data_IF_449830194756
#
_entry.id   IF_449830194756
#
_cell.length_a   1.000
_cell.length_b   1.000
_cell.length_c   1.000
_cell.angle_alpha   90.00
_cell.angle_beta   90.00
_cell.angle_gamma   90.00
#
_symmetry.space_group_name_H-M   'P 1'
#
loop_
_entity.id
_entity.type
_entity.pdbx_description
1 polymer ?
#
# COMPACT_ATOMS: atom_id res chain seq x y z
N UNK A 1 0.16 18.82 26.74
CA UNK A 1 1.11 17.82 26.05
C UNK A 1 1.77 17.63 24.45
N UNK A 2 2.55 18.74 24.25
CA UNK A 2 2.81 18.87 23.02
C UNK A 2 3.52 17.67 22.25
N UNK A 3 2.71 16.47 21.51
CA UNK A 3 3.01 15.86 20.64
C UNK A 3 4.81 16.16 19.61
N UNK A 4 5.20 17.12 19.95
CA UNK A 4 6.43 17.77 18.97
C UNK A 4 7.50 17.48 19.16
N UNK A 5 7.58 16.37 20.95
CA UNK A 5 9.07 16.96 21.48
C UNK A 5 9.93 15.35 21.96
N UNK A 6 8.78 14.37 21.13
CA UNK A 6 9.35 13.38 21.14
C UNK A 6 10.17 12.47 20.02
N UNK A 7 11.14 11.77 20.16
CA UNK A 7 12.10 11.20 18.69
C UNK A 7 10.85 9.57 18.72
N UNK A 8 10.45 9.49 18.04
CA UNK A 8 9.50 8.73 17.09
C UNK A 8 10.47 7.63 16.29
N UNK A 9 11.71 8.15 15.53
CA UNK A 9 12.69 7.29 15.28
C UNK A 9 14.01 7.60 15.30
N UNK A 10 15.18 7.02 16.09
CA UNK A 10 16.40 7.14 15.99
C UNK A 10 16.81 7.33 14.83
N UNK A 11 18.23 8.17 14.86
CA UNK A 11 19.29 8.12 13.83
C UNK A 11 19.50 6.53 13.17
N UNK A 12 18.84 6.32 11.94
CA UNK A 12 19.27 5.04 11.59
C UNK A 12 19.63 5.04 9.93
N UNK A 13 20.18 4.23 9.71
CA UNK A 13 20.67 3.83 8.47
C UNK A 13 20.12 2.58 8.00
N UNK A 14 19.38 2.71 6.73
CA UNK A 14 18.48 1.66 6.06
C UNK A 14 18.34 1.67 4.83
N UNK A 15 19.35 0.32 4.49
CA UNK A 15 19.41 0.30 3.18
C UNK A 15 18.48 -1.13 2.75
N UNK A 16 17.55 -0.71 1.57
CA UNK A 16 16.24 -1.68 1.04
C UNK A 16 16.55 -2.27 -0.20
N UNK A 17 16.42 -3.76 -0.41
CA UNK A 17 16.92 -4.39 -1.26
C UNK A 17 15.67 -4.57 -2.74
N UNK A 18 16.68 -4.02 -3.55
CA UNK A 18 15.64 -3.75 -4.75
C UNK A 18 14.91 -5.10 -5.36
N UNK A 19 13.93 -5.15 -6.22
CA UNK A 19 13.24 -6.10 -6.89
C UNK A 19 13.27 -7.63 -5.36
N UNK A 20 12.92 -6.87 -3.78
CA UNK A 20 12.61 -7.87 -3.30
C UNK A 20 11.55 -7.70 -2.50
N UNK A 21 11.46 -8.59 -1.61
CA UNK A 21 10.53 -8.18 -0.62
C UNK A 21 11.53 -7.64 0.76
N UNK A 22 11.45 -7.04 1.74
CA UNK A 22 11.77 -6.17 2.50
C UNK A 22 11.00 -6.25 4.17
N UNK A 23 11.08 -7.08 4.82
CA UNK A 23 10.21 -7.33 5.68
C UNK A 23 10.84 -6.43 7.15
N UNK A 24 9.93 -5.43 7.65
CA UNK A 24 10.43 -4.50 8.95
C UNK A 24 9.87 -5.08 9.57
N UNK A 25 10.49 -5.67 10.75
CA UNK A 25 10.18 -6.51 12.35
C UNK A 25 10.11 -5.53 13.38
N UNK A 26 9.75 -5.43 14.68
CA UNK A 26 9.82 -4.46 15.68
C UNK A 26 8.23 -4.66 16.47
N UNK A 27 8.37 -4.25 18.09
CA UNK A 27 7.45 -4.10 18.77
C UNK A 27 6.73 -3.34 18.73
N UNK A 28 5.15 -3.06 18.93
CA UNK A 28 4.11 -1.92 18.71
C UNK A 28 4.56 -1.06 19.19
N UNK A 29 4.68 0.28 18.21
CA UNK A 29 5.15 1.95 18.61
C UNK A 29 7.12 1.93 18.41
N UNK A 30 7.38 0.94 18.01
CA UNK A 30 8.92 0.96 17.32
C UNK A 30 8.92 2.16 16.03
N UNK A 31 8.40 2.32 15.99
CA UNK A 31 7.97 3.57 14.66
C UNK A 31 7.62 2.66 13.19
N UNK A 32 7.64 2.15 12.85
CA UNK A 32 7.73 1.22 11.91
C UNK A 32 6.78 2.09 10.55
N UNK A 33 5.40 2.17 11.10
CA UNK A 33 4.47 2.54 10.48
C UNK A 33 5.04 4.56 10.12
N UNK A 34 5.35 4.98 10.71
CA UNK A 34 6.24 6.29 10.66
C UNK A 34 7.05 6.09 9.90
N UNK A 35 8.35 5.43 10.08
CA UNK A 35 9.19 4.75 8.69
C UNK A 35 8.66 5.10 7.27
N UNK A 36 7.59 4.07 7.26
CA UNK A 36 7.11 3.79 5.78
C UNK A 36 6.31 5.38 5.55
N UNK A 37 5.94 5.80 6.38
CA UNK A 37 5.31 7.74 6.11
C UNK A 37 6.54 8.18 5.47
N UNK A 38 7.29 8.13 6.12
CA UNK A 38 8.89 9.06 5.65
C UNK A 38 9.14 8.52 4.75
N UNK A 39 9.28 6.91 3.82
CA UNK A 39 9.69 6.40 2.93
C UNK A 39 8.59 6.56 1.67
N UNK A 40 7.58 6.75 2.08
CA UNK A 40 6.52 7.35 1.03
C UNK A 40 6.33 8.80 1.14
N UNK A 41 6.82 9.63 1.60
CA UNK A 41 6.80 10.83 1.52
C UNK A 41 5.59 11.47 2.01
N UNK A 42 4.77 10.93 2.81
CA UNK A 42 3.63 11.58 3.38
C UNK A 42 4.11 12.27 4.55
N UNK A 43 4.93 12.03 5.48
CA UNK A 43 6.04 12.60 6.52
C UNK A 43 7.55 12.89 6.07
N UNK A 44 7.67 14.21 6.58
CA UNK A 44 9.31 14.63 6.63
C UNK A 44 9.81 14.57 7.61
N UNK A 45 11.45 13.69 7.27
CA UNK A 45 12.41 13.45 8.42
C UNK A 45 12.76 14.74 9.29
N UNK A 46 13.33 14.67 10.00
CA UNK A 46 13.66 15.96 11.12
C UNK A 46 14.87 16.54 10.52
N UNK A 47 15.86 15.45 10.37
CA UNK A 47 16.91 15.59 9.66
C UNK A 47 17.34 14.28 8.72
N UNK A 48 18.57 14.41 8.37
CA UNK A 48 18.39 12.99 7.14
C UNK A 48 18.03 12.94 5.74
N UNK A 49 18.67 12.24 5.01
CA UNK A 49 18.40 11.90 3.36
C UNK A 49 17.77 10.65 3.09
N UNK A 50 16.34 10.46 1.97
CA UNK A 50 15.69 9.63 1.68
C UNK A 50 16.13 9.43 -0.12
N UNK A 51 16.48 8.04 -0.23
CA UNK A 51 17.46 8.40 -1.66
C UNK A 51 16.77 6.95 -2.60
N UNK A 52 16.45 7.42 -3.50
CA UNK A 52 15.35 6.33 -4.08
C UNK A 52 15.57 6.24 -5.46
N UNK A 53 16.79 5.03 -5.99
CA UNK A 53 16.91 5.19 -7.23
C UNK A 53 18.14 5.92 -7.88
N UNK A 54 19.30 6.02 -6.71
CA UNK A 54 20.17 7.13 -6.62
C UNK A 54 19.95 8.88 -7.02
N UNK A 55 18.54 8.71 -6.74
CA UNK A 55 18.16 10.07 -6.57
C UNK A 55 17.57 10.84 -5.11
N UNK A 56 17.87 11.99 -4.85
CA UNK A 56 17.57 12.28 -3.51
C UNK A 56 15.89 12.72 -3.50
N UNK A 57 15.30 12.42 -2.86
CA UNK A 57 13.50 12.44 -2.73
C UNK A 57 13.13 12.77 -1.21
N UNK A 58 14.31 12.93 -0.64
CA UNK A 58 14.25 13.83 0.90
C UNK A 58 13.34 15.13 0.42
N UNK A 59 12.08 15.35 1.73
CA UNK A 59 11.35 16.85 1.04
C UNK A 59 10.01 16.61 -0.81
N UNK A 60 10.54 15.72 -1.54
CA UNK A 60 9.83 15.53 -2.54
C UNK A 60 8.08 15.16 -1.86
N UNK A 61 6.94 15.76 -2.78
CA UNK A 61 5.93 15.50 -2.85
C UNK A 61 5.33 14.84 -2.86
N UNK A 62 4.20 13.32 -2.22
CA UNK A 62 4.05 12.45 -2.41
C UNK A 62 3.71 12.16 -4.05
N UNK A 63 2.97 13.05 -4.86
CA UNK A 63 2.30 12.86 -5.86
C UNK A 63 3.34 12.67 -6.75
N UNK A 64 4.95 13.16 -6.76
CA UNK A 64 5.96 12.95 -7.54
C UNK A 64 6.62 11.26 -7.29
N UNK A 65 6.22 10.87 -6.28
CA UNK A 65 6.67 9.89 -6.04
C UNK A 65 5.83 8.60 -6.84
N UNK A 66 6.55 7.93 -7.30
CA UNK A 66 5.91 6.22 -7.77
C UNK A 66 5.56 5.08 -6.85
N UNK A 67 4.71 5.58 -5.42
CA UNK A 67 5.01 4.89 -4.33
C UNK A 67 3.14 4.31 -4.27
N UNK A 68 3.05 3.14 -3.88
CA UNK A 68 1.51 2.85 -3.07
C UNK A 68 1.70 2.31 -1.38
N UNK A 69 0.81 2.65 -0.73
CA UNK A 69 1.14 2.21 0.82
C UNK A 69 -0.38 2.13 1.21
N UNK A 70 -0.58 0.65 1.87
CA UNK A 70 -1.68 0.63 2.50
C UNK A 70 -1.27 0.74 3.72
N UNK A 71 -2.26 1.12 4.49
CA UNK A 71 -2.42 1.68 5.99
C UNK A 71 -2.52 0.74 6.42
N UNK A 72 -2.72 -0.06 7.80
CA UNK A 72 -3.05 -1.08 8.78
C UNK A 72 -4.51 -0.34 9.06
N UNK A 73 -4.96 0.98 9.10
CA UNK A 73 -6.44 1.18 8.86
C UNK A 73 -6.84 1.23 7.38
N UNK A 74 -7.54 0.44 6.52
CA UNK A 74 -7.77 0.13 5.23
C UNK A 74 -8.72 1.33 5.19
N UNK A 75 -8.05 2.22 4.56
CA UNK A 75 -9.36 3.75 4.01
C UNK A 75 -9.43 3.06 2.17
N UNK A 76 -10.93 3.28 2.24
CA UNK A 76 -11.75 3.31 1.18
C UNK A 76 -12.85 4.29 0.84
N UNK A 77 -12.61 4.69 -0.52
CA UNK A 77 -13.84 5.59 -0.75
C UNK A 77 -14.70 5.64 -0.84
N UNK A 78 -15.48 6.17 0.02
CA UNK A 78 -17.01 5.25 0.77
C UNK A 78 -18.35 5.85 -0.16
N UNK A 79 -18.32 6.63 -1.78
CA UNK A 79 -19.21 6.63 -2.13
C UNK A 79 -18.94 6.04 -3.85
N UNK A 80 -17.54 5.08 -3.89
CA UNK A 80 -16.86 4.87 -4.45
C UNK A 80 -18.22 3.22 -4.82
N UNK A 81 -17.68 2.51 -6.18
CA UNK A 81 -17.82 0.97 -6.15
C UNK A 81 -16.32 0.30 -5.39
N UNK A 82 -16.43 -1.00 -5.29
CA UNK A 82 -15.19 -1.44 -5.30
C UNK A 82 -14.25 -1.68 -6.87
N UNK A 83 -14.79 -1.53 -7.74
CA UNK A 83 -14.08 -1.32 -9.47
C UNK A 83 -13.68 -0.19 -9.20
N UNK A 84 -14.76 1.02 -8.54
CA UNK A 84 -13.65 2.08 -8.73
C UNK A 84 -12.91 2.37 -7.86
N UNK A 85 -12.76 2.01 -6.70
CA UNK A 85 -11.72 2.02 -5.40
C UNK A 85 -10.66 1.81 -5.96
N UNK A 86 -10.67 0.56 -6.84
CA UNK A 86 -9.49 -0.31 -7.07
C UNK A 86 -9.46 0.20 -8.59
N UNK A 87 -9.90 0.66 -9.84
CA UNK A 87 -9.62 1.56 -10.56
C UNK A 87 -8.83 3.05 -10.90
N UNK A 88 -9.52 3.77 -9.38
CA UNK A 88 -9.03 5.48 -9.25
C UNK A 88 -7.97 5.83 -9.12
N UNK A 89 -6.33 4.95 -9.15
CA UNK A 89 -4.85 5.48 -9.40
C UNK A 89 -4.89 4.74 -10.83
N UNK A 90 -5.74 4.35 -11.41
CA UNK A 90 -5.38 3.62 -13.01
C UNK A 90 -5.80 4.88 -13.99
N UNK A 91 -7.07 5.35 -13.54
CA UNK A 91 -7.75 6.52 -14.19
C UNK A 91 -7.16 7.75 -13.74
N UNK A 92 -6.57 8.20 -12.28
CA UNK A 92 -5.64 9.54 -12.24
C UNK A 92 -4.13 9.19 -13.49
N UNK A 93 -4.00 8.25 -13.55
CA UNK A 93 -2.64 8.11 -14.17
C UNK A 93 -2.95 7.95 -16.11
N UNK A 94 -3.98 8.02 -16.50
CA UNK A 94 -4.90 8.25 -17.96
C UNK A 94 -4.53 6.55 -18.70
N UNK A 95 -4.40 5.76 -17.30
CA UNK A 95 -4.51 4.29 -18.25
C UNK A 95 -5.74 3.91 -19.07
N UNK A 96 -5.77 3.31 -20.09
CA UNK A 96 -7.60 3.14 -20.82
C UNK A 96 -8.21 2.40 -20.26
N UNK A 97 -9.38 2.78 -20.54
CA UNK A 97 -10.67 1.80 -20.13
C UNK A 97 -10.88 0.34 -20.12
N UNK A 98 -9.92 -0.46 -21.40
CA UNK A 98 -9.87 -1.65 -21.86
C UNK A 98 -8.94 -1.93 -20.40
N UNK A 99 -7.33 -1.91 -20.71
CA UNK A 99 -6.41 -2.19 -19.70
C UNK A 99 -7.02 -1.74 -18.07
N UNK A 100 -7.34 -0.61 -18.15
CA UNK A 100 -7.72 -0.36 -16.60
C UNK A 100 -9.18 -1.59 -16.09
N UNK A 101 -9.86 -2.21 -17.22
CA UNK A 101 -10.87 -3.56 -16.65
C UNK A 101 -10.09 -4.37 -16.29
N UNK A 102 -9.20 -4.94 -17.32
CA UNK A 102 -8.67 -6.02 -17.19
C UNK A 102 -7.29 -6.24 -16.33
N UNK A 103 -6.82 -5.18 -15.68
CA UNK A 103 -5.93 -4.96 -14.69
C UNK A 103 -6.69 -4.95 -13.10
N UNK A 104 -7.80 -3.98 -12.86
CA UNK A 104 -9.04 -4.43 -12.20
C UNK A 104 -9.32 -5.89 -11.94
N UNK A 105 -9.76 -6.94 -13.00
CA UNK A 105 -10.56 -7.61 -13.39
C UNK A 105 -9.16 -8.71 -12.67
N UNK A 106 -8.17 -8.77 -12.88
CA UNK A 106 -7.15 -9.60 -12.06
C UNK A 106 -6.64 -9.68 -10.49
N UNK A 107 -7.16 -8.26 -10.64
CA UNK A 107 -6.62 -8.27 -8.80
C UNK A 107 -7.68 -8.02 -8.37
N UNK A 108 -8.89 -8.26 -9.05
CA UNK A 108 -10.11 -8.65 -7.82
C UNK A 108 -10.06 -10.35 -7.57
N UNK A 109 -9.75 -10.69 -8.91
CA UNK A 109 -9.79 -12.46 -8.83
C UNK A 109 -8.54 -12.75 -7.65
N UNK A 110 -7.62 -12.33 -7.61
CA UNK A 110 -6.68 -12.90 -6.99
C UNK A 110 -7.19 -12.50 -5.64
N UNK A 111 -7.68 -11.19 -5.27
CA UNK A 111 -8.52 -11.31 -3.50
C UNK A 111 -9.95 -11.66 -3.07
N UNK A 112 -9.92 -12.45 -4.43
CA UNK A 112 -11.42 -12.68 -4.13
C UNK A 112 -12.61 -12.01 -3.97
N UNK A 113 -12.45 -10.59 -4.82
CA UNK A 113 -13.28 -9.92 -4.86
C UNK A 113 -14.25 -8.79 -6.32
N UNK A 114 -14.04 -10.57 -7.10
CA UNK A 114 -14.87 -10.36 -8.34
C UNK A 114 -16.06 -10.35 -8.12
N UNK A 115 -16.90 -11.09 -7.00
CA UNK A 115 -18.73 -11.28 -6.65
C UNK A 115 -18.77 -9.55 -6.02
N UNK A 116 -17.82 -9.20 -5.75
CA UNK A 116 -18.36 -7.75 -5.12
C UNK A 116 -18.04 -6.62 -5.66
N UNK A 117 -17.40 -6.24 -7.27
CA UNK A 117 -17.30 -5.38 -7.63
C UNK A 117 -17.82 -3.79 -7.97
N UNK A 118 -19.42 -4.31 -8.06
CA UNK A 118 -20.48 -3.52 -7.79
C UNK A 118 -20.75 -3.11 -6.59
N UNK A 119 -20.67 -3.69 -5.46
CA UNK A 119 -20.91 -2.90 -4.16
C UNK A 119 -19.69 -1.87 -3.45
N UNK A 120 -20.42 -0.66 -2.75
CA UNK A 120 -19.43 -0.06 -2.34
C UNK A 120 -19.58 -0.71 -0.42
N UNK A 121 -18.10 0.25 0.00
CA UNK A 121 -17.42 -0.26 1.10
C UNK A 121 -18.56 -0.65 2.49
N UNK A 122 -19.86 0.30 2.60
CA UNK A 122 -20.74 -0.26 3.35
C UNK A 122 -21.54 -1.22 3.41
N UNK A 123 -21.20 -1.89 2.37
CA UNK A 123 -22.29 -3.30 1.74
C UNK A 123 -21.03 -4.86 2.22
N UNK A 124 -19.93 -4.07 2.53
CA UNK A 124 -18.72 -5.26 2.74
C UNK A 124 -18.05 -5.61 4.22
N UNK A 125 -18.24 -7.08 4.57
CA UNK A 125 -16.93 -7.03 5.72
C UNK A 125 -15.78 -6.50 5.94
N UNK A 126 -15.34 -6.32 6.83
CA UNK A 126 -13.91 -5.58 7.13
C UNK A 126 -12.81 -6.04 6.44
N UNK A 127 -12.93 -7.12 6.18
CA UNK A 127 -11.58 -8.49 5.43
C UNK A 127 -11.99 -7.78 4.01
N UNK A 128 -13.34 -7.91 3.47
CA UNK A 128 -13.62 -7.17 1.71
C UNK A 128 -13.01 -5.49 1.77
N UNK A 129 -13.14 -5.09 2.92
CA UNK A 129 -12.69 -3.39 2.94
C UNK A 129 -11.26 -3.42 2.48
N UNK A 130 -10.57 -4.07 3.65
CA UNK A 130 -9.08 -4.49 3.71
C UNK A 130 -8.49 -4.82 2.31
N UNK A 131 -9.26 -6.34 1.46
CA UNK A 131 -8.50 -6.25 0.84
C UNK A 131 -8.96 -5.43 -0.68
N UNK A 132 -9.93 -4.50 -0.80
CA UNK A 132 -10.37 -3.68 -1.58
C UNK A 132 -9.19 -2.70 -1.81
N UNK A 133 -8.68 -2.49 -0.40
CA UNK A 133 -7.52 -1.21 0.03
C UNK A 133 -6.15 -1.52 -0.74
N UNK A 134 -5.77 -2.94 -0.57
CA UNK A 134 -5.05 -3.84 -0.76
C UNK A 134 -4.93 -3.73 -2.01
N UNK A 135 -6.04 -3.90 -2.84
CA UNK A 135 -6.19 -4.54 -4.46
C UNK A 135 -5.60 -3.10 -5.33
N UNK A 136 -5.98 -2.06 -4.16
CA UNK A 136 -6.19 -0.36 -5.39
C UNK A 136 -4.34 -0.46 -5.07
N UNK A 137 -3.48 -0.37 -4.06
CA UNK A 137 -2.71 -0.48 -4.22
C UNK A 137 -1.58 -1.50 -5.17
N UNK A 138 -1.79 -2.54 -5.07
CA UNK A 138 -1.38 -3.59 -6.20
C UNK A 138 -1.68 -3.50 -7.85
N UNK A 139 -2.59 -2.68 -7.89
CA UNK A 139 -3.08 -2.37 -9.34
C UNK A 139 -2.23 -1.28 -10.17
N UNK A 140 -1.81 -0.45 -9.13
CA UNK A 140 -0.76 0.31 -9.62
C UNK A 140 0.46 -0.65 -9.79
N UNK A 141 1.17 0.35 -11.21
CA UNK A 141 2.55 0.04 -11.41
C UNK A 141 3.51 0.99 -10.64
N UNK A 142 3.28 0.25 -9.41
CA UNK A 142 4.21 1.58 -8.18
C UNK A 142 5.75 0.83 -8.17
N UNK A 143 6.61 1.64 -8.01
CA UNK A 143 8.35 1.27 -8.27
C UNK A 143 8.33 1.28 -6.43
N UNK A 144 7.63 1.34 -5.22
CA UNK A 144 7.14 1.02 -4.38
C UNK A 144 6.52 0.49 -3.44
N UNK A 145 6.18 -0.39 -2.73
CA UNK A 145 4.73 -1.07 -2.17
C UNK A 145 5.07 -0.88 -0.97
N UNK A 146 4.44 -0.05 -0.19
CA UNK A 146 4.33 -0.07 1.58
C UNK A 146 3.33 -0.65 2.36
N UNK A 147 3.94 -1.88 2.72
CA UNK A 147 2.33 -2.30 3.57
C UNK A 147 2.43 -2.57 5.25
N UNK A 148 1.67 -1.64 5.82
CA UNK A 148 1.66 -1.51 6.92
C UNK A 148 0.46 -2.69 7.27
N UNK A 149 1.19 -4.15 8.06
CA UNK A 149 0.21 -4.91 8.36
C UNK A 149 -1.48 -5.25 7.62
N UNK A 150 -0.57 -5.64 6.48
CA UNK A 150 -1.41 -5.49 5.52
C UNK A 150 -3.05 -6.80 5.53
N UNK A 151 -2.27 -7.65 6.47
CA UNK A 151 -3.07 -8.68 6.32
C UNK A 151 -3.73 -9.39 7.92
N UNK A 152 -3.73 -8.12 8.91
CA UNK A 152 -3.91 -8.77 10.04
C UNK A 152 -5.00 -8.87 10.55
N UNK A 153 -6.24 -8.19 9.68
CA UNK A 153 -7.61 -8.76 10.04
C UNK A 153 -8.28 -9.22 8.93
N UNK A 154 -7.46 -10.25 8.55
CA UNK A 154 -8.18 -11.28 7.84
C UNK A 154 -8.27 -12.86 8.05
N UNK A 155 -8.82 -13.41 8.36
CA UNK A 155 -8.71 -14.67 8.60
C UNK A 155 -7.82 -15.73 7.73
N UNK A 156 -7.77 -16.81 8.70
CA UNK A 156 -6.46 -17.57 9.49
C UNK A 156 -6.09 -17.94 7.68
N UNK A 157 -7.20 -18.43 7.23
CA UNK A 157 -7.21 -19.17 5.49
C UNK A 157 -6.57 -18.32 4.58
N UNK A 158 -7.27 -17.24 4.35
CA UNK A 158 -7.14 -16.01 3.15
C UNK A 158 -5.52 -15.36 3.80
N UNK A 159 -5.21 -15.27 4.68
CA UNK A 159 -4.00 -14.95 5.32
C UNK A 159 -2.91 -16.01 4.60
N UNK A 160 -2.71 -17.23 4.76
CA UNK A 160 -2.06 -18.06 4.15
C UNK A 160 -2.09 -18.13 2.77
N UNK A 161 -3.01 -18.00 2.45
CA UNK A 161 -3.04 -18.56 0.71
C UNK A 161 -2.57 -16.85 -0.04
N UNK A 162 -2.92 -15.32 0.66
CA UNK A 162 -2.36 -14.22 0.28
C UNK A 162 -0.73 -14.65 0.53
N UNK A 163 -0.43 -14.76 1.82
CA UNK A 163 1.25 -15.05 2.07
C UNK A 163 1.84 -15.95 0.81
N UNK A 164 0.98 -16.73 0.63
CA UNK A 164 2.01 -17.70 -0.72
C UNK A 164 1.94 -16.99 -1.96
N UNK A 165 0.50 -16.24 -2.14
CA UNK A 165 0.00 -15.86 -3.41
C UNK A 165 1.00 -14.08 -3.78
N UNK A 166 1.44 -13.31 -2.96
CA UNK A 166 1.84 -11.73 -2.52
C UNK A 166 3.02 -11.76 -3.47
N UNK A 167 3.85 -13.17 -2.80
CA UNK A 167 5.18 -13.14 -3.51
C UNK A 167 5.17 -13.35 -4.88
N UNK A 168 4.71 -13.90 -5.71
CA UNK A 168 4.79 -14.50 -7.05
C UNK A 168 3.99 -13.37 -7.95
N UNK A 169 3.55 -12.13 -7.80
CA UNK A 169 2.86 -11.03 -7.48
C UNK A 169 4.24 -10.43 -8.15
N UNK A 170 5.46 -10.18 -6.67
CA UNK A 170 5.95 -9.34 -7.05
C UNK A 170 7.34 -9.93 -7.88
N UNK A 171 7.29 -11.08 -8.06
CA UNK A 171 8.20 -12.20 -8.36
C UNK A 171 8.28 -11.83 -9.82
N UNK A 172 7.08 -11.06 -10.81
CA UNK A 172 6.93 -10.83 -12.20
C UNK A 172 6.80 -9.56 -12.59
N UNK A 173 7.59 -8.85 -11.82
CA UNK A 173 7.00 -7.38 -12.09
C UNK A 173 9.13 -6.65 -12.15
#
# INVERSE_FOLDING_TARGET
>A
MCIRDSTHIYPTNLKLQKNTINILLGSTLAGKTTLMQIMAGLDKPTSGEIWFNNENVTGMKVQKRNVSMVYQQFINYPNFTVYDNIASPLKITGVSSDETKQRVGKVAELLKLSGMLNKKPNELSGGQQQRTALARALVKDSDLILLDEPLANLDFKLREELREELPKLFENR
#
